data_IF_829930596805
#
_entry.id   IF_829930596805
#
_cell.length_a   1.000
_cell.length_b   1.000
_cell.length_c   1.000
_cell.angle_alpha   90.00
_cell.angle_beta   90.00
_cell.angle_gamma   90.00
#
_symmetry.space_group_name_H-M   'P 1'
#
loop_
_entity.id
_entity.type
_entity.pdbx_description
1 polymer ?
#
# COMPACT_ATOMS: atom_id res chain seq x y z
N UNK A 1 16.36 -16.90 -10.48
CA UNK A 1 16.97 -15.41 -11.16
C UNK A 1 15.92 -14.84 -11.76
N UNK A 2 15.55 -13.64 -11.86
CA UNK A 2 14.64 -12.97 -12.70
C UNK A 2 15.37 -11.74 -13.59
N UNK A 3 14.84 -11.85 -15.08
CA UNK A 3 15.38 -11.18 -16.04
C UNK A 3 15.03 -10.10 -16.12
N UNK A 4 15.76 -8.56 -16.25
CA UNK A 4 15.24 -7.41 -16.32
C UNK A 4 16.12 -7.50 -17.23
N UNK A 5 14.89 -6.13 -18.22
CA UNK A 5 15.22 -5.12 -19.47
C UNK A 5 16.36 -4.21 -18.97
N UNK A 6 17.31 -4.04 -19.56
CA UNK A 6 18.92 -3.52 -19.16
C UNK A 6 18.75 -1.93 -18.53
N UNK A 7 17.83 -1.00 -19.65
CA UNK A 7 17.48 0.03 -19.08
C UNK A 7 16.57 0.13 -17.67
N UNK A 8 15.94 -0.55 -16.93
CA UNK A 8 15.48 -0.28 -15.88
C UNK A 8 16.43 -1.06 -15.02
N UNK A 9 16.95 -2.15 -15.53
CA UNK A 9 18.28 -2.05 -14.13
C UNK A 9 19.42 -1.20 -14.03
N UNK A 10 19.85 -0.14 -15.05
CA UNK A 10 20.66 0.96 -15.24
C UNK A 10 19.86 1.42 -13.85
N UNK A 11 18.59 1.70 -14.19
CA UNK A 11 17.38 2.52 -13.50
C UNK A 11 17.21 2.51 -12.01
N UNK A 12 17.44 1.50 -11.89
CA UNK A 12 17.45 0.47 -10.34
C UNK A 12 19.21 1.27 -10.04
N UNK A 13 20.08 0.55 -10.29
CA UNK A 13 21.34 0.52 -9.99
C UNK A 13 21.74 2.33 -9.48
N UNK A 14 21.16 2.87 -10.46
CA UNK A 14 21.34 4.34 -9.85
C UNK A 14 21.00 4.78 -8.78
N UNK A 15 19.32 4.60 -9.13
CA UNK A 15 18.96 5.20 -7.92
C UNK A 15 19.49 4.11 -6.34
N UNK A 16 20.18 2.95 -6.20
CA UNK A 16 20.55 1.93 -5.05
C UNK A 16 21.77 2.77 -4.66
N UNK A 17 22.73 2.90 -5.60
CA UNK A 17 23.55 3.94 -5.35
C UNK A 17 23.43 5.50 -4.83
N UNK A 18 22.30 6.24 -5.42
CA UNK A 18 22.24 7.48 -5.14
C UNK A 18 21.11 7.07 -3.45
N UNK A 19 20.73 6.21 -3.01
CA UNK A 19 20.46 5.68 -1.79
C UNK A 19 21.56 4.84 -0.80
N UNK A 20 22.57 4.91 -1.16
CA UNK A 20 24.11 4.43 -0.53
C UNK A 20 24.13 2.81 -0.48
N UNK A 21 23.90 2.50 -2.02
CA UNK A 21 24.11 0.95 -2.83
C UNK A 21 25.91 1.18 -2.77
N UNK A 22 26.38 0.41 -2.88
CA UNK A 22 27.74 0.04 -2.87
C UNK A 22 28.31 -0.94 -4.00
N UNK A 23 29.14 -0.34 -4.99
CA UNK A 23 29.25 -1.13 -6.09
C UNK A 23 30.35 -1.52 -6.07
N UNK A 24 30.31 -3.30 -6.34
CA UNK A 24 31.18 -4.30 -6.08
C UNK A 24 32.31 -4.05 -6.63
N UNK A 25 32.07 -4.15 -8.04
CA UNK A 25 33.12 -4.17 -9.54
C UNK A 25 32.14 -3.34 -10.59
N UNK A 26 32.46 -3.41 -11.60
CA UNK A 26 31.40 -3.06 -12.70
C UNK A 26 30.19 -3.75 -13.22
N UNK A 27 30.33 -4.85 -13.29
CA UNK A 27 29.11 -5.53 -13.31
C UNK A 27 28.21 -5.42 -12.00
N UNK A 28 28.67 -5.26 -11.05
CA UNK A 28 28.21 -6.03 -9.56
C UNK A 28 27.60 -4.55 -8.62
N UNK A 29 26.58 -4.07 -8.17
CA UNK A 29 26.10 -3.54 -7.26
C UNK A 29 25.21 -3.76 -6.19
N UNK A 30 25.61 -4.15 -4.88
CA UNK A 30 25.10 -4.16 -3.44
C UNK A 30 24.10 -3.05 -3.02
N UNK A 31 22.93 -3.46 -2.83
CA UNK A 31 22.04 -2.47 -1.85
C UNK A 31 21.23 -3.09 -1.13
N UNK A 32 21.86 -2.18 0.47
CA UNK A 32 21.16 -3.13 1.76
C UNK A 32 19.55 -2.13 1.87
N UNK A 33 18.68 -2.44 1.78
CA UNK A 33 17.28 -1.56 2.47
C UNK A 33 16.73 -2.40 3.63
N UNK A 34 17.29 -3.95 3.85
CA UNK A 34 16.76 -4.89 5.03
C UNK A 34 16.48 -3.89 6.05
N UNK A 35 17.88 -2.62 6.74
CA UNK A 35 17.61 -2.47 7.55
C UNK A 35 17.89 -3.17 9.12
N UNK A 36 17.30 -3.42 9.87
CA UNK A 36 17.16 -4.31 11.25
C UNK A 36 16.48 -5.53 11.06
N UNK A 37 15.75 -5.92 9.67
CA UNK A 37 15.32 -7.10 9.41
C UNK A 37 16.26 -8.60 9.73
N UNK A 38 15.50 -8.87 10.53
CA UNK A 38 15.82 -10.64 11.48
C UNK A 38 16.24 -11.53 10.64
N UNK A 39 15.38 -11.77 9.21
CA UNK A 39 15.60 -12.69 8.27
C UNK A 39 15.51 -12.20 7.11
N UNK A 40 16.51 -11.25 6.52
CA UNK A 40 16.27 -10.84 5.29
C UNK A 40 16.95 -11.72 4.31
N UNK A 41 16.31 -11.54 3.04
CA UNK A 41 16.71 -12.06 1.69
C UNK A 41 17.40 -11.39 0.76
N UNK A 42 17.82 -11.80 -0.16
CA UNK A 42 18.44 -11.39 -0.76
C UNK A 42 17.93 -11.04 -2.23
N UNK A 43 17.75 -10.62 -3.13
CA UNK A 43 17.15 -10.56 -4.48
C UNK A 43 17.88 -10.03 -5.50
N UNK A 44 18.65 -11.35 -6.31
CA UNK A 44 19.22 -11.07 -7.36
C UNK A 44 18.59 -10.30 -8.61
N UNK A 45 18.82 -9.43 -9.14
CA UNK A 45 18.09 -9.05 -10.71
C UNK A 45 19.61 -8.95 -11.36
N UNK A 46 19.45 -9.64 -12.36
CA UNK A 46 20.21 -9.53 -13.66
C UNK A 46 19.91 -8.83 -15.06
N UNK A 47 20.57 -8.59 -15.44
CA UNK A 47 20.02 -7.74 -17.16
C UNK A 47 21.52 -7.70 -17.87
N UNK A 48 20.99 -8.37 -19.25
CA UNK A 48 21.88 -8.62 -20.33
C UNK A 48 21.84 -7.37 -21.13
N UNK A 49 22.98 -6.27 -21.88
CA UNK A 49 22.20 -5.40 -22.34
C UNK A 49 21.75 -5.69 -24.16
N UNK A 50 20.73 -5.10 -24.89
CA UNK A 50 20.44 -5.57 -26.14
C UNK A 50 21.73 -5.79 -27.28
N UNK A 51 20.84 -6.87 -27.94
CA UNK A 51 22.38 -6.71 -28.97
C UNK A 51 22.22 -5.48 -30.29
N UNK A 52 21.19 -4.71 -30.13
CA UNK A 52 20.49 -3.73 -31.37
C UNK A 52 21.42 -2.37 -31.13
N UNK A 53 21.71 -2.23 -29.46
CA UNK A 53 22.81 -1.02 -29.17
C UNK A 53 24.07 -1.50 -29.05
N UNK A 54 24.59 -2.42 -29.81
CA UNK A 54 25.55 -2.91 -30.10
C UNK A 54 26.36 -1.74 -30.94
N UNK A 55 25.81 -1.22 -31.60
CA UNK A 55 26.67 -0.23 -32.57
C UNK A 55 25.99 1.30 -32.57
N UNK A 56 25.07 1.93 -31.68
CA UNK A 56 24.28 2.65 -31.28
C UNK A 56 24.67 3.84 -29.84
N UNK A 57 26.17 3.04 -29.35
CA UNK A 57 26.13 4.26 -28.18
C UNK A 57 27.49 4.87 -28.87
N UNK A 58 26.93 6.23 -29.32
CA UNK A 58 27.96 7.30 -29.47
C UNK A 58 27.85 8.00 -28.51
N UNK A 59 27.51 7.35 -26.89
CA UNK A 59 27.28 9.29 -26.07
C UNK A 59 27.37 8.18 -24.52
N UNK A 60 28.86 8.04 -24.39
CA UNK A 60 28.83 9.09 -23.15
C UNK A 60 28.20 7.93 -21.75
N UNK A 61 27.12 7.37 -21.59
CA UNK A 61 26.61 7.00 -20.59
C UNK A 61 26.82 5.18 -19.98
N UNK A 62 27.34 4.78 -19.30
CA UNK A 62 28.15 3.45 -19.03
C UNK A 62 28.79 2.97 -20.04
N UNK A 63 29.81 3.38 -20.65
CA UNK A 63 31.06 2.96 -21.00
C UNK A 63 32.29 3.19 -20.32
N UNK A 64 32.59 2.34 -19.39
CA UNK A 64 34.04 2.44 -18.36
C UNK A 64 35.04 1.53 -19.44
N UNK A 65 35.57 1.74 -20.02
CA UNK A 65 36.38 1.14 -20.92
C UNK A 65 35.81 -0.27 -22.08
N UNK A 66 36.64 -0.25 -23.40
CA UNK A 66 36.23 -0.59 -24.46
C UNK A 66 35.94 -1.90 -24.97
N UNK A 67 34.60 -1.76 -25.68
CA UNK A 67 34.41 -3.22 -26.64
C UNK A 67 33.41 -4.15 -25.97
N UNK A 68 32.84 -4.04 -24.80
CA UNK A 68 31.80 -5.17 -24.15
C UNK A 68 30.93 -4.81 -23.48
N UNK A 69 29.27 -5.12 -23.60
CA UNK A 69 28.34 -4.72 -22.92
C UNK A 69 28.33 -5.69 -21.66
N UNK A 70 28.70 -4.94 -20.52
CA UNK A 70 28.56 -5.87 -19.55
C UNK A 70 27.10 -6.08 -19.10
N UNK A 71 26.85 -7.32 -18.72
CA UNK A 71 25.86 -7.65 -17.81
C UNK A 71 25.77 -7.01 -17.06
N UNK A 72 24.52 -7.19 -16.00
CA UNK A 72 24.54 -5.68 -14.81
C UNK A 72 23.83 -6.81 -13.80
N UNK A 73 24.57 -7.16 -12.91
CA UNK A 73 23.71 -7.61 -11.53
C UNK A 73 23.77 -6.70 -10.31
N UNK A 74 22.43 -6.68 -9.86
CA UNK A 74 21.75 -5.95 -8.78
C UNK A 74 21.50 -7.18 -7.62
N UNK A 75 22.34 -7.08 -5.99
CA UNK A 75 22.40 -8.16 -5.41
C UNK A 75 21.13 -7.18 -4.10
N UNK A 76 20.24 -7.09 -4.18
CA UNK A 76 18.89 -5.88 -3.17
C UNK A 76 19.11 -6.94 -1.80
N UNK A 77 19.61 -6.39 -0.74
CA UNK A 77 18.80 -7.41 0.41
C UNK A 77 17.44 -6.64 0.90
N UNK A 78 16.76 -7.15 1.02
CA UNK A 78 15.57 -6.93 1.24
C UNK A 78 14.69 -7.30 2.85
N UNK A 79 13.73 -6.92 3.14
CA UNK A 79 13.08 -7.11 4.31
C UNK A 79 12.18 -8.36 3.76
N UNK A 80 11.93 -9.09 5.02
CA UNK A 80 11.07 -10.27 4.67
C UNK A 80 9.91 -10.24 5.00
N UNK A 81 9.33 -8.90 5.37
CA UNK A 81 7.53 -8.35 5.50
C UNK A 81 7.30 -9.47 6.60
N UNK A 82 7.74 -10.49 7.29
CA UNK A 82 7.64 -11.58 8.14
C UNK A 82 7.69 -11.08 9.54
N UNK A 83 8.97 -10.94 9.59
CA UNK A 83 9.48 -11.26 11.29
C UNK A 83 9.33 -9.44 11.62
N UNK A 84 9.33 -9.57 13.70
CA UNK A 84 8.52 -8.46 14.05
C UNK A 84 8.94 -6.72 13.87
N UNK A 85 10.26 -6.84 13.62
CA UNK A 85 10.58 -5.39 13.22
C UNK A 85 10.73 -5.46 11.59
N UNK A 86 9.59 -6.00 10.94
CA UNK A 86 9.19 -5.43 9.41
C UNK A 86 8.12 -5.38 9.53
N UNK A 87 7.39 -6.28 10.56
CA UNK A 87 5.98 -5.37 11.22
C UNK A 87 5.79 -4.25 11.74
N UNK A 88 6.74 -3.93 12.81
CA UNK A 88 7.08 -2.45 13.12
C UNK A 88 6.85 -1.45 12.25
N UNK A 89 7.48 -1.83 11.45
CA UNK A 89 8.24 -0.88 10.06
C UNK A 89 6.79 -0.42 8.88
N UNK A 90 6.09 -1.71 8.94
CA UNK A 90 5.32 -1.76 7.88
C UNK A 90 4.20 -0.93 8.61
N UNK A 91 4.02 -1.11 10.12
CA UNK A 91 3.16 -0.08 10.91
C UNK A 91 3.29 1.15 10.93
N UNK A 92 4.62 1.43 10.84
CA UNK A 92 5.15 3.05 10.97
C UNK A 92 5.08 3.53 9.68
N UNK A 93 5.21 2.99 8.20
CA UNK A 93 4.63 3.60 7.29
C UNK A 93 3.27 4.13 6.66
N UNK A 94 2.74 3.17 7.26
CA UNK A 94 1.10 3.30 7.36
C UNK A 94 0.35 4.26 8.31
N UNK A 95 0.85 4.03 9.07
CA UNK A 95 1.07 4.94 10.74
C UNK A 95 0.74 6.41 9.65
N UNK A 96 2.05 6.94 9.73
CA UNK A 96 2.88 8.26 8.86
C UNK A 96 1.97 8.37 7.61
N UNK A 97 1.26 7.60 6.68
CA UNK A 97 0.37 8.15 5.67
C UNK A 97 -1.06 8.36 6.43
N UNK A 98 -1.45 7.54 7.50
CA UNK A 98 -3.04 7.96 7.80
C UNK A 98 -2.61 9.44 9.06
N UNK A 99 -1.41 9.72 9.63
CA UNK A 99 -1.24 10.78 10.08
C UNK A 99 -1.47 12.44 8.82
N UNK A 100 -0.62 11.85 8.07
CA UNK A 100 -1.05 12.84 6.86
C UNK A 100 -2.26 13.40 6.19
N UNK A 101 -2.85 12.33 5.76
CA UNK A 101 -4.11 12.23 5.23
C UNK A 101 -5.59 13.20 6.89
N UNK A 102 -5.11 12.55 8.18
CA UNK A 102 -5.91 12.73 9.02
C UNK A 102 -5.65 14.35 8.88
N UNK A 103 -4.27 15.27 8.69
CA UNK A 103 -4.24 16.37 8.74
C UNK A 103 -4.46 17.53 7.53
N UNK A 104 -4.35 16.43 6.43
CA UNK A 104 -4.95 17.49 5.19
C UNK A 104 -6.64 17.28 4.68
N UNK A 105 -7.14 16.19 5.23
CA UNK A 105 -8.41 15.93 5.80
C UNK A 105 -9.48 17.34 6.55
N UNK A 106 -10.38 17.84 5.86
CA UNK A 106 -11.48 18.53 7.12
C UNK A 106 -11.74 18.05 8.16
N UNK A 107 -12.25 16.68 7.82
CA UNK A 107 -12.68 15.76 9.12
C UNK A 107 -12.33 13.95 8.69
N UNK A 108 -12.32 13.62 9.49
CA UNK A 108 -11.59 12.28 9.69
C UNK A 108 -12.97 11.54 10.97
N UNK A 109 -13.38 10.42 9.89
CA UNK A 109 -14.49 9.20 11.40
C UNK A 109 -13.31 8.16 11.55
N UNK A 110 -13.39 7.94 12.68
CA UNK A 110 -12.69 6.79 13.46
C UNK A 110 -14.02 5.75 12.92
N UNK A 111 -13.93 4.70 12.89
CA UNK A 111 -14.93 3.29 12.47
C UNK A 111 -14.35 2.14 12.82
N UNK A 112 -15.29 1.07 13.13
CA UNK A 112 -15.32 -0.14 13.44
C UNK A 112 -16.45 -0.76 12.76
N UNK A 113 -16.18 -2.09 12.22
CA UNK A 113 -17.08 -2.58 11.22
C UNK A 113 -17.26 -4.01 11.99
N UNK A 114 -18.12 -4.80 12.40
CA UNK A 114 -17.93 -6.36 12.65
C UNK A 114 -19.19 -7.16 12.46
N UNK A 115 -19.09 -7.84 11.79
CA UNK A 115 -20.79 -8.44 11.08
C UNK A 115 -20.93 -9.61 12.60
N UNK A 116 -22.53 -10.01 12.22
CA UNK A 116 -22.92 -10.41 13.68
C UNK A 116 -22.67 -12.00 13.16
N UNK A 117 -23.13 -12.74 14.07
CA UNK A 117 -22.50 -14.50 13.96
C UNK A 117 -23.38 -15.10 12.78
N UNK A 118 -24.60 -14.74 12.54
CA UNK A 118 -24.93 -15.16 11.55
C UNK A 118 -24.83 -14.95 9.72
N UNK A 119 -24.01 -13.82 9.96
CA UNK A 119 -23.57 -12.84 8.65
C UNK A 119 -22.24 -13.67 8.26
N UNK A 120 -20.87 -13.66 9.57
CA UNK A 120 -19.96 -14.77 9.48
C UNK A 120 -19.80 -15.92 9.08
N UNK A 121 -21.22 -16.59 9.62
CA UNK A 121 -21.35 -17.93 8.87
C UNK A 121 -21.34 -18.15 7.45
N UNK A 122 -22.50 -17.01 6.88
CA UNK A 122 -22.88 -16.81 5.50
C UNK A 122 -21.58 -16.16 4.43
N UNK A 123 -20.75 -15.29 5.47
CA UNK A 123 -19.79 -15.22 4.29
C UNK A 123 -18.82 -16.45 4.77
N UNK A 124 -18.70 -17.04 5.36
CA UNK A 124 -18.17 -18.50 5.34
C UNK A 124 -18.11 -19.35 4.22
N UNK A 125 -19.92 -19.53 4.17
CA UNK A 125 -20.51 -20.31 3.06
C UNK A 125 -19.92 -19.88 1.69
N UNK A 126 -19.91 -18.65 1.52
CA UNK A 126 -19.89 -18.13 0.45
C UNK A 126 -18.03 -18.28 -0.06
N UNK A 127 -17.18 -18.08 0.73
CA UNK A 127 -15.78 -18.36 0.94
C UNK A 127 -15.59 -20.34 0.59
N UNK A 128 -16.24 -20.85 1.40
CA UNK A 128 -16.27 -22.20 1.03
C UNK A 128 -16.98 -22.36 -0.67
N UNK A 129 -17.57 -21.73 -1.05
CA UNK A 129 -17.91 -21.96 -2.52
C UNK A 129 -17.46 -21.39 -3.19
N UNK A 130 -16.62 -20.14 -3.19
CA UNK A 130 -15.45 -19.60 -4.13
C UNK A 130 -14.25 -20.60 -3.95
N UNK A 131 -13.72 -21.10 -2.68
CA UNK A 131 -12.57 -21.63 -3.22
C UNK A 131 -13.18 -23.16 -3.76
N UNK A 132 -14.14 -23.51 -3.70
CA UNK A 132 -14.64 -24.80 -4.42
C UNK A 132 -14.63 -24.49 -5.74
N UNK A 133 -15.08 -23.74 -6.30
CA UNK A 133 -15.13 -23.29 -8.00
C UNK A 133 -13.90 -23.09 -8.18
N UNK A 134 -12.41 -22.88 -7.12
CA UNK A 134 -11.33 -23.39 -7.78
C UNK A 134 -10.35 -24.33 -7.06
N UNK A 135 -11.02 -25.29 -7.00
CA UNK A 135 -10.88 -26.78 -6.91
C UNK A 135 -9.83 -26.87 -5.83
N UNK A 136 -10.44 -26.02 -4.45
CA UNK A 136 -9.40 -25.85 -3.50
C UNK A 136 -10.51 -26.52 -2.39
N UNK A 137 -10.54 -27.32 -1.38
CA UNK A 137 -11.00 -27.76 -0.83
C UNK A 137 -10.77 -26.34 0.61
N UNK A 138 -11.66 -26.22 1.56
CA UNK A 138 -11.77 -24.77 2.53
C UNK A 138 -11.19 -25.29 3.67
N UNK A 139 -11.39 -26.60 3.79
CA UNK A 139 -11.36 -27.11 5.26
C UNK A 139 -9.80 -27.21 5.42
N UNK A 140 -9.38 -27.76 4.49
CA UNK A 140 -7.90 -28.51 4.19
C UNK A 140 -6.70 -26.94 3.92
N UNK A 141 -7.58 -26.24 3.87
CA UNK A 141 -6.34 -24.93 4.06
C UNK A 141 -6.10 -24.36 5.45
N UNK A 142 -5.21 -23.55 5.79
CA UNK A 142 -4.68 -23.18 7.04
C UNK A 142 -5.58 -22.24 7.42
N UNK A 143 -5.46 -22.10 8.91
CA UNK A 143 -6.21 -20.85 9.37
C UNK A 143 -6.21 -19.44 8.58
N UNK A 144 -4.46 -19.31 8.12
CA UNK A 144 -4.46 -18.12 8.15
C UNK A 144 -5.08 -17.89 6.22
N UNK A 145 -5.09 -19.05 5.62
CA UNK A 145 -5.97 -18.89 4.27
C UNK A 145 -7.18 -19.25 4.15
N UNK A 146 -8.00 -19.64 5.16
CA UNK A 146 -9.92 -19.53 5.77
C UNK A 146 -9.58 -18.03 5.94
N UNK A 147 -8.83 -17.48 6.60
CA UNK A 147 -9.18 -16.61 7.40
C UNK A 147 -9.14 -15.47 6.11
N UNK A 148 -7.97 -15.39 5.40
CA UNK A 148 -7.67 -14.02 3.83
C UNK A 148 -9.22 -14.84 3.07
N UNK A 149 -9.75 -16.13 2.77
CA UNK A 149 -10.43 -16.08 2.00
C UNK A 149 -11.79 -15.02 2.76
N UNK A 150 -11.80 -15.32 4.02
CA UNK A 150 -13.29 -14.90 4.63
C UNK A 150 -13.63 -13.58 4.17
N UNK A 151 -11.97 -12.84 4.79
CA UNK A 151 -11.50 -11.50 4.56
C UNK A 151 -12.17 -11.26 2.82
N UNK A 152 -11.31 -11.77 2.16
CA UNK A 152 -11.89 -11.75 0.85
C UNK A 152 -13.49 -11.31 -0.01
N UNK A 153 -14.15 -12.42 0.81
CA UNK A 153 -15.59 -12.42 0.46
C UNK A 153 -16.59 -10.74 1.35
N UNK A 154 -15.58 -10.81 2.47
CA UNK A 154 -16.63 -9.48 3.20
C UNK A 154 -15.66 -7.94 2.78
N UNK A 155 -14.45 -8.23 2.09
CA UNK A 155 -14.32 -6.61 2.07
C UNK A 155 -14.79 -6.87 0.22
N UNK A 156 -15.67 -7.60 -0.77
CA UNK A 156 -16.26 -7.01 -1.55
C UNK A 156 -17.65 -6.32 -0.90
N UNK A 157 -18.34 -6.83 0.31
CA UNK A 157 -19.09 -6.07 0.96
C UNK A 157 -19.00 -4.96 1.19
N UNK A 158 -17.86 -4.76 1.80
CA UNK A 158 -17.21 -3.27 2.14
C UNK A 158 -17.12 -2.39 0.84
N UNK A 159 -16.51 -2.81 -0.05
CA UNK A 159 -16.37 -2.00 -0.96
C UNK A 159 -17.66 -1.45 -1.97
N UNK A 160 -18.95 -2.49 -1.66
CA UNK A 160 -20.33 -2.20 -1.83
C UNK A 160 -20.93 -1.03 -0.77
N UNK A 161 -20.72 -1.05 0.50
CA UNK A 161 -20.86 -0.19 1.46
C UNK A 161 -19.84 1.57 1.37
N UNK A 162 -18.81 1.25 1.12
CA UNK A 162 -18.22 2.74 -0.06
C UNK A 162 -18.95 2.91 -0.72
N UNK A 163 -19.37 2.29 -1.79
CA UNK A 163 -19.91 2.87 -2.98
C UNK A 163 -21.43 3.81 -2.62
N UNK A 164 -21.71 3.09 -1.56
CA UNK A 164 -23.23 3.45 -1.27
C UNK A 164 -23.33 4.91 -0.33
N UNK A 165 -22.08 5.13 0.16
CA UNK A 165 -21.36 6.01 0.98
C UNK A 165 -21.46 6.98 0.09
N UNK A 166 -20.53 7.25 -0.94
CA UNK A 166 -20.39 8.13 -1.74
C UNK A 166 -21.39 8.51 -2.46
N UNK A 167 -22.18 7.29 -2.83
CA UNK A 167 -23.79 7.97 -3.90
C UNK A 167 -24.42 8.44 -3.19
N UNK A 168 -25.04 8.15 -1.95
CA UNK A 168 -25.77 8.55 -0.97
C UNK A 168 -25.52 10.55 -0.30
N UNK A 169 -24.12 10.57 -0.30
CA UNK A 169 -23.59 11.70 0.37
C UNK A 169 -23.01 13.07 -0.69
N UNK A 170 -22.56 12.30 -1.97
CA UNK A 170 -22.10 13.18 -3.08
C UNK A 170 -20.60 13.44 -2.87
N UNK A 171 -20.01 12.49 -1.20
CA UNK A 171 -18.86 13.13 -1.14
C UNK A 171 -17.74 12.70 -1.60
N UNK A 172 -16.54 13.12 -1.81
CA UNK A 172 -15.24 12.24 -2.34
C UNK A 172 -14.75 12.18 -0.96
N UNK A 173 -14.36 10.55 -1.24
CA UNK A 173 -14.11 9.73 0.14
C UNK A 173 -12.63 9.39 0.16
N UNK A 174 -11.79 10.12 1.00
CA UNK A 174 -10.49 8.51 0.74
C UNK A 174 -10.50 7.96 2.54
N UNK A 175 -9.86 6.76 2.55
CA UNK A 175 -10.02 5.40 3.71
C UNK A 175 -8.65 5.06 3.65
N UNK A 176 -8.63 4.53 4.75
CA UNK A 176 -7.97 3.52 5.05
C UNK A 176 -8.96 2.72 5.77
N UNK A 177 -8.23 0.94 5.83
CA UNK A 177 -8.76 0.23 6.40
C UNK A 177 -8.01 -1.18 6.84
N UNK A 178 -7.82 -1.16 8.22
CA UNK A 178 -7.08 -1.96 8.43
C UNK A 178 -7.95 -3.58 8.83
N UNK A 179 -7.75 -4.63 8.68
CA UNK A 179 -8.33 -5.79 9.19
C UNK A 179 -7.62 -6.74 10.30
N UNK A 180 -8.05 -7.11 11.10
CA UNK A 180 -7.75 -8.28 12.28
C UNK A 180 -8.58 -9.26 12.64
N UNK A 181 -8.00 -10.00 12.90
CA UNK A 181 -8.49 -11.39 13.54
C UNK A 181 -9.18 -11.14 15.03
N UNK A 182 -10.17 -10.97 15.14
CA UNK A 182 -10.73 -11.33 16.31
C UNK A 182 -11.03 -11.59 17.23
N UNK A 183 -10.68 -12.27 18.60
CA UNK A 183 -10.71 -13.02 19.20
C UNK A 183 -11.46 -13.94 19.54
N UNK A 184 -13.02 -13.67 18.46
CA UNK A 184 -13.49 -14.86 18.07
C UNK A 184 -12.94 -15.93 16.94
N UNK A 185 -12.21 -15.25 16.22
CA UNK A 185 -11.19 -15.73 14.97
C UNK A 185 -11.61 -14.86 13.59
N UNK A 186 -12.71 -14.42 13.94
CA UNK A 186 -13.78 -13.29 13.22
C UNK A 186 -12.98 -12.43 12.07
N UNK A 187 -12.93 -12.04 11.10
CA UNK A 187 -12.47 -10.76 10.77
C UNK A 187 -13.02 -8.91 11.19
N UNK A 188 -12.53 -8.22 12.09
CA UNK A 188 -12.95 -7.52 12.14
C UNK A 188 -12.13 -6.12 11.72
N UNK A 189 -12.94 -5.07 11.25
CA UNK A 189 -12.11 -4.34 10.41
C UNK A 189 -12.58 -2.76 11.39
N UNK A 190 -11.12 -2.50 11.31
CA UNK A 190 -10.78 -0.83 11.75
C UNK A 190 -10.63 0.27 10.65
N UNK A 191 -11.21 1.07 10.84
CA UNK A 191 -11.47 1.91 9.59
C UNK A 191 -11.19 3.95 9.95
N UNK A 192 -10.47 4.51 8.86
CA UNK A 192 -10.41 6.08 8.66
C UNK A 192 -11.21 6.48 7.66
N UNK A 193 -11.80 7.33 7.41
CA UNK A 193 -12.96 7.65 6.17
C UNK A 193 -12.57 9.69 6.50
N UNK A 194 -11.95 9.94 5.30
CA UNK A 194 -11.20 11.40 5.86
C UNK A 194 -12.15 11.84 4.47
N UNK A 195 -13.06 12.99 4.82
CA UNK A 195 -13.73 13.97 4.00
C UNK A 195 -12.52 14.81 3.81
N UNK A 196 -13.13 14.74 2.09
CA UNK A 196 -12.29 15.95 1.35
C UNK A 196 -12.67 17.35 0.68
N UNK A 197 -14.07 17.35 1.31
CA UNK A 197 -14.79 18.41 0.41
C UNK A 197 -16.09 18.71 1.68
N UNK A 198 -15.63 19.87 2.40
CA UNK A 198 -16.41 20.32 3.12
C UNK A 198 -18.28 20.85 2.93
N UNK A 199 -18.11 21.01 2.04
CA UNK A 199 -19.73 21.12 1.10
C UNK A 199 -20.07 20.33 1.41
N UNK A 200 -19.93 19.15 1.78
CA UNK A 200 -20.21 17.55 1.09
C UNK A 200 -20.00 17.07 2.41
N UNK A 201 -20.60 17.38 4.06
CA UNK A 201 -20.17 16.27 4.95
C UNK A 201 -20.67 15.32 4.99
N UNK A 202 -19.81 14.48 5.26
CA UNK A 202 -20.32 12.76 5.81
C UNK A 202 -20.98 13.05 7.05
N UNK A 203 -22.07 12.83 7.12
CA UNK A 203 -22.95 12.49 8.73
C UNK A 203 -22.85 11.65 8.84
N UNK A 204 -22.50 11.47 10.65
CA UNK A 204 -22.55 10.30 11.22
C UNK A 204 -24.01 8.97 10.94
N UNK A 205 -25.36 9.39 10.57
CA UNK A 205 -26.14 8.96 10.03
C UNK A 205 -26.06 8.32 9.03
N UNK A 206 -25.13 8.71 7.75
CA UNK A 206 -24.90 8.26 6.86
C UNK A 206 -23.69 6.60 7.06
N UNK A 207 -23.13 6.58 7.73
CA UNK A 207 -22.13 5.83 7.98
C UNK A 207 -22.76 4.51 9.24
N UNK A 208 -23.60 4.86 9.54
CA UNK A 208 -24.22 3.86 10.98
C UNK A 208 -25.19 3.02 10.04
N UNK A 209 -26.15 3.64 9.08
CA UNK A 209 -27.67 2.84 8.53
C UNK A 209 -27.11 2.52 7.73
N UNK A 210 -25.59 2.48 6.95
CA UNK A 210 -25.05 2.12 5.47
C UNK A 210 -24.85 0.46 5.95
N UNK A 211 -24.35 0.52 7.14
CA UNK A 211 -23.69 -1.13 6.90
C UNK A 211 -24.85 -2.05 7.78
N UNK A 212 -25.16 -3.17 7.13
CA UNK A 212 -25.95 -3.97 7.76
C UNK A 212 -25.91 -5.14 7.73
N UNK A 213 -24.70 -5.51 7.85
CA UNK A 213 -24.08 -6.81 7.77
C UNK A 213 -23.43 -6.98 9.72
N UNK A 214 -23.90 -5.48 10.72
CA UNK A 214 -23.82 -6.28 12.37
C UNK A 214 -23.67 -5.02 12.80
N UNK A 215 -22.28 -4.72 12.92
CA UNK A 215 -22.05 -3.91 13.82
C UNK A 215 -21.54 -2.57 13.71
N UNK A 216 -21.49 -1.46 13.54
CA UNK A 216 -20.72 -0.50 13.48
C UNK A 216 -20.60 0.07 14.78
N UNK A 217 -19.50 1.38 14.71
CA UNK A 217 -19.06 2.43 15.92
C UNK A 217 -17.78 3.08 15.21
N UNK A 218 -18.56 4.69 15.06
CA UNK A 218 -18.17 5.44 14.53
C UNK A 218 -17.43 7.01 15.80
N UNK A 219 -16.74 7.22 15.45
CA UNK A 219 -16.79 9.09 15.99
C UNK A 219 -16.05 9.52 15.80
N UNK A 220 -15.84 10.70 15.57
CA UNK A 220 -14.78 12.00 14.96
C UNK A 220 -13.67 11.79 15.41
N UNK A 221 -12.59 11.64 14.66
CA UNK A 221 -11.00 11.43 14.84
C UNK A 221 -10.67 12.95 15.65
N UNK A 222 -9.83 13.74 16.90
CA UNK A 222 -9.64 14.19 17.60
C UNK A 222 -8.09 13.97 17.22
N UNK A 223 -7.33 15.06 16.68
CA UNK A 223 -5.85 14.61 16.67
C UNK A 223 -5.67 13.21 15.63
N UNK A 224 -4.28 13.20 15.69
CA UNK A 224 -3.54 12.11 15.24
C UNK A 224 -3.74 10.51 15.85
N UNK A 225 -4.24 10.40 17.03
CA UNK A 225 -3.76 9.53 17.82
C UNK A 225 -4.57 7.89 17.45
N UNK A 226 -5.28 8.40 16.38
CA UNK A 226 -6.38 7.53 15.63
C UNK A 226 -5.52 6.62 14.77
N UNK A 227 -4.43 7.15 13.91
CA UNK A 227 -3.76 6.96 13.05
C UNK A 227 -2.97 5.42 13.51
N UNK A 228 -2.56 6.09 15.38
CA UNK A 228 -1.24 5.04 15.93
C UNK A 228 -2.55 3.66 16.05
N UNK A 229 -3.84 3.77 16.53
CA UNK A 229 -4.57 2.76 16.99
C UNK A 229 -4.93 1.92 15.59
N UNK A 230 -5.34 2.54 14.85
CA UNK A 230 -5.53 1.88 13.71
C UNK A 230 -4.18 0.84 12.73
N UNK A 231 -3.34 1.58 13.12
CA UNK A 231 -2.17 1.08 12.69
C UNK A 231 -1.03 -0.12 13.49
N UNK A 232 -1.60 0.05 14.67
CA UNK A 232 -1.22 -0.91 15.99
C UNK A 232 -1.41 -2.39 15.49
N UNK A 233 -2.47 -2.73 14.60
CA UNK A 233 -2.80 -3.81 14.85
C UNK A 233 -1.69 -4.53 13.68
N UNK A 234 -1.71 -3.96 12.43
CA UNK A 234 -0.46 -4.37 11.19
C UNK A 234 0.88 -4.69 12.19
N UNK A 235 1.46 -4.45 13.30
CA UNK A 235 2.60 -4.86 14.00
C UNK A 235 2.07 -6.35 14.81
N UNK A 236 0.79 -6.81 14.99
CA UNK A 236 0.59 -7.98 15.88
C UNK A 236 0.54 -8.68 15.26
N UNK A 237 -0.10 -9.06 13.89
CA UNK A 237 0.15 -10.14 13.19
C UNK A 237 -0.23 -9.89 11.74
N UNK A 238 0.37 -11.29 11.33
CA UNK A 238 0.71 -11.52 10.30
C UNK A 238 -0.36 -11.42 8.97
N UNK A 239 -1.40 -11.53 9.42
CA UNK A 239 -2.60 -11.66 8.86
C UNK A 239 -3.71 -10.36 8.89
N UNK A 240 -3.18 -9.48 9.77
CA UNK A 240 -3.12 -7.73 9.19
C UNK A 240 -3.28 -7.54 7.36
N UNK A 241 -4.40 -7.21 7.31
CA UNK A 241 -4.43 -6.54 6.06
C UNK A 241 -4.89 -5.19 5.76
N UNK A 242 -4.53 -4.84 5.14
CA UNK A 242 -4.44 -2.98 4.52
C UNK A 242 -5.09 -3.01 3.45
N UNK A 243 -6.20 -1.82 3.52
CA UNK A 243 -6.96 -1.31 1.89
C UNK A 243 -6.94 -0.17 1.96
N UNK A 244 -6.71 0.72 1.35
CA UNK A 244 -6.76 2.19 1.43
C UNK A 244 -7.08 2.78 -0.04
N UNK A 245 -7.28 3.90 -0.01
CA UNK A 245 -7.68 4.70 -1.26
C UNK A 245 -6.30 4.82 -2.43
N UNK A 246 -6.65 4.83 -3.51
CA UNK A 246 -5.52 5.20 -4.76
C UNK A 246 -4.66 6.47 -3.82
N UNK A 247 -2.88 6.25 -4.01
CA UNK A 247 -2.21 7.22 -3.32
C UNK A 247 -2.90 7.89 -1.65
N UNK A 248 -3.06 7.22 -1.74
CA UNK A 248 -3.47 6.99 0.35
C UNK A 248 -1.86 7.46 1.42
N UNK A 249 -1.71 9.19 1.75
CA UNK A 249 -0.58 9.70 2.11
C UNK A 249 1.05 9.84 1.04
N UNK A 250 0.13 10.02 -0.03
CA UNK A 250 0.84 10.38 -1.10
C UNK A 250 0.99 11.77 -0.82
N UNK A 251 1.03 12.33 -0.27
CA UNK A 251 0.97 14.45 -0.30
C UNK A 251 2.37 14.95 -1.09
N UNK A 252 3.53 13.88 -0.79
CA UNK A 252 4.35 14.24 -1.10
C UNK A 252 5.14 14.09 -2.97
N UNK A 253 3.94 13.91 -3.63
CA UNK A 253 4.29 13.71 -4.98
C UNK A 253 3.20 15.30 -5.54
N UNK A 254 3.19 16.14 -4.52
CA UNK A 254 2.81 17.36 -4.74
C UNK A 254 3.55 18.40 -4.34
N UNK A 255 4.30 19.18 -5.27
CA UNK A 255 5.26 20.19 -4.96
C UNK A 255 4.23 21.23 -4.71
N UNK A 256 4.44 21.65 -3.10
CA UNK A 256 3.45 23.00 -2.73
C UNK A 256 4.61 24.29 -3.67
N UNK A 257 4.32 24.87 -4.32
CA UNK A 257 4.94 25.85 -4.90
C UNK A 257 4.23 27.37 -4.03
N UNK A 258 4.98 28.46 -3.39
CA UNK A 258 4.43 29.56 -2.87
C UNK A 258 4.94 30.45 -4.49
N UNK A 259 3.92 30.68 -5.20
CA UNK A 259 3.18 32.15 -5.66
C UNK A 259 2.68 33.14 -5.05
N UNK A 260 2.87 33.83 -5.18
CA UNK A 260 2.41 35.19 -4.66
C UNK A 260 0.85 34.60 -3.47
N UNK A 261 1.28 34.27 -2.65
CA UNK A 261 0.50 34.20 -1.07
C UNK A 261 -0.80 33.14 -1.12
N UNK A 262 -0.77 32.67 -2.40
CA UNK A 262 -1.95 31.92 -2.32
C UNK A 262 -1.76 30.31 -2.55
N UNK A 263 -2.48 29.17 -1.87
CA UNK A 263 -1.97 28.08 -1.30
C UNK A 263 -3.11 27.26 -2.68
N UNK A 264 -1.88 26.92 -4.12
CA UNK A 264 -2.78 25.87 -4.96
C UNK A 264 -2.24 24.88 -5.14
N UNK A 265 -2.96 24.02 -4.83
CA UNK A 265 -2.63 22.41 -4.88
C UNK A 265 -2.53 21.92 -6.20
N UNK A 266 -1.12 21.52 -6.98
CA UNK A 266 -0.79 21.38 -8.49
C UNK A 266 -0.34 19.78 -8.43
N UNK A 267 -0.17 18.82 -9.73
CA UNK A 267 0.23 17.50 -10.19
C UNK A 267 1.26 17.67 -10.62
N UNK A 268 2.55 17.18 -10.29
CA UNK A 268 3.77 16.49 -10.87
C UNK A 268 3.47 16.73 -12.07
N UNK A 269 3.02 16.23 -12.84
CA UNK A 269 2.39 16.12 -14.55
C UNK A 269 1.96 18.13 -14.84
N UNK A 270 1.16 18.67 -14.01
CA UNK A 270 0.75 19.73 -14.48
C UNK A 270 2.42 20.83 -14.79
N UNK A 271 3.51 20.39 -13.72
CA UNK A 271 4.63 21.25 -14.08
C UNK A 271 5.79 20.99 -15.10
N UNK A 272 5.89 19.24 -15.60
CA UNK A 272 6.07 19.09 -16.86
C UNK A 272 5.64 19.42 -18.29
N UNK A 273 3.90 20.45 -18.05
CA UNK A 273 3.89 20.74 -19.28
C UNK A 273 3.84 22.17 -19.85
N UNK A 274 4.89 22.86 -18.54
CA UNK A 274 4.72 24.06 -18.52
C UNK A 274 6.75 24.57 -18.73
N UNK A 275 7.26 23.68 -18.55
CA UNK A 275 8.39 24.06 -19.18
C UNK A 275 9.21 23.27 -20.37
N UNK A 276 8.19 23.56 -21.18
CA UNK A 276 8.96 23.29 -23.09
C UNK A 276 8.65 24.74 -23.26
N UNK A 277 9.97 25.79 -22.61
CA UNK A 277 11.02 26.55 -23.65
C UNK A 277 12.21 26.11 -23.66
#
# INVERSE_FOLDING_TARGET
MRLYHHRDLVRMITRAIAAGGKRLNQMDTEWDIAGNCQNSYTQEMYARPERSNMNAVGNRDIVIGPGLPHSLRLFMHTRCRKCENCLKHRAAIWRCRARDEIKASSRTWFGTLTCRPEEHYMFRLKAIAYAKSRKVVFDDCSDHEQFTRTVAVISKEITKWIKRLRKNTGSPLRYLIVVEKHKSGDPHFHLLIHEVDEDQPVLHRHLNQLWTYGFDHFKLVEGDKAANYVCKYLSKSLLARVRASKRYGAYNDLIIIETGGKRDAMTLKQLTRNSVF
#
